data_IF_200388739215
#
_entry.id   IF_200388739215
#
_cell.length_a   1.000
_cell.length_b   1.000
_cell.length_c   1.000
_cell.angle_alpha   90.00
_cell.angle_beta   90.00
_cell.angle_gamma   90.00
#
_symmetry.space_group_name_H-M   'P 1'
#
loop_
_entity.id
_entity.type
_entity.pdbx_description
1 polymer ?
#
# COMPACT_ATOMS: atom_id res chain seq x y z
N UNK A 1 -0.13 -0.79 37.14
CA UNK A 1 -0.71 -2.08 36.67
C UNK A 1 -0.96 -2.78 37.66
N UNK A 2 -2.13 -3.68 37.72
CA UNK A 2 -3.31 -3.69 38.80
C UNK A 2 -3.14 -5.12 38.55
N UNK A 3 -3.60 -6.39 39.59
CA UNK A 3 -3.90 -8.08 39.65
C UNK A 3 -4.67 -8.28 38.60
N UNK A 4 -5.65 -7.53 38.34
CA UNK A 4 -6.29 -8.29 36.94
C UNK A 4 -6.03 -8.19 36.06
N UNK A 5 -5.70 -7.14 35.64
CA UNK A 5 -4.39 -6.84 34.68
C UNK A 5 -3.48 -7.86 34.28
N UNK A 6 -2.54 -7.40 34.98
CA UNK A 6 -1.32 -8.69 35.01
C UNK A 6 -1.75 -9.90 35.13
N UNK A 7 -3.00 -10.57 36.06
CA UNK A 7 -3.29 -12.09 35.74
C UNK A 7 -3.93 -12.56 34.51
N UNK A 8 -4.69 -11.50 33.89
CA UNK A 8 -5.55 -11.44 32.66
C UNK A 8 -4.66 -11.58 31.17
N UNK A 9 -3.30 -10.94 31.41
CA UNK A 9 -2.58 -10.87 30.44
C UNK A 9 -1.76 -12.04 29.53
N UNK A 10 -2.11 -11.85 28.34
CA UNK A 10 -2.03 -13.28 27.45
C UNK A 10 -0.35 -13.14 27.37
N UNK A 11 0.20 -13.90 27.93
CA UNK A 11 1.58 -13.39 27.78
C UNK A 11 2.23 -14.06 26.34
N UNK A 12 1.32 -15.32 25.59
CA UNK A 12 1.61 -15.88 24.62
C UNK A 12 1.49 -14.76 22.88
N UNK A 13 0.96 -13.73 23.26
CA UNK A 13 1.07 -12.56 22.36
C UNK A 13 2.46 -12.02 22.18
N UNK A 14 3.13 -12.00 23.09
CA UNK A 14 4.50 -11.59 23.51
C UNK A 14 5.38 -12.24 22.92
N UNK A 15 5.29 -13.86 22.42
CA UNK A 15 5.95 -14.73 22.40
C UNK A 15 5.66 -15.30 20.32
N UNK A 16 4.69 -14.53 20.04
CA UNK A 16 3.84 -14.66 18.98
C UNK A 16 4.79 -13.50 18.17
N UNK A 17 4.34 -12.66 18.91
CA UNK A 17 4.77 -11.02 18.28
C UNK A 17 6.55 -11.60 18.19
N UNK A 18 6.99 -11.58 19.33
CA UNK A 18 8.45 -12.14 18.86
C UNK A 18 9.21 -13.05 18.11
N UNK A 19 8.14 -14.19 17.39
CA UNK A 19 8.54 -14.83 16.26
C UNK A 19 7.87 -14.40 15.00
N UNK A 20 7.13 -13.51 15.11
CA UNK A 20 6.43 -12.90 13.50
C UNK A 20 7.84 -11.70 13.53
N UNK A 21 8.89 -10.70 14.16
CA UNK A 21 9.79 -10.25 14.51
C UNK A 21 10.97 -10.82 14.21
N UNK A 22 11.48 -12.02 14.64
CA UNK A 22 12.37 -12.75 14.08
C UNK A 22 12.60 -13.12 13.01
N UNK A 23 11.17 -13.53 12.61
CA UNK A 23 11.11 -14.10 11.11
C UNK A 23 11.08 -12.77 10.25
N UNK A 24 10.86 -11.42 10.30
CA UNK A 24 10.90 -10.20 9.88
C UNK A 24 12.82 -10.14 9.82
N UNK A 25 13.21 -10.35 10.65
CA UNK A 25 14.53 -10.43 10.81
C UNK A 25 15.47 -11.29 9.77
N UNK A 26 14.87 -12.25 9.74
CA UNK A 26 15.64 -13.68 9.03
C UNK A 26 15.04 -12.84 7.34
N UNK A 27 14.01 -13.04 6.94
CA UNK A 27 13.58 -12.20 5.85
C UNK A 27 14.71 -11.10 5.10
N UNK A 28 14.82 -10.12 6.26
CA UNK A 28 15.72 -9.20 5.73
C UNK A 28 17.46 -9.22 5.89
N UNK A 29 17.82 -10.52 6.21
CA UNK A 29 19.10 -10.90 6.24
C UNK A 29 18.99 -11.48 5.28
N UNK A 30 18.05 -12.37 4.32
CA UNK A 30 17.97 -13.43 3.15
C UNK A 30 18.22 -12.24 1.95
N UNK A 31 16.87 -10.90 2.15
CA UNK A 31 17.09 -9.58 0.91
C UNK A 31 18.37 -9.36 0.89
N UNK A 32 19.46 -9.10 1.96
CA UNK A 32 20.43 -8.39 1.86
C UNK A 32 21.26 -9.55 1.48
N UNK A 33 21.08 -10.58 1.52
CA UNK A 33 21.95 -11.89 0.73
C UNK A 33 21.93 -11.99 -0.61
N UNK A 34 20.63 -11.81 -1.27
CA UNK A 34 20.23 -11.66 -2.40
C UNK A 34 20.10 -11.27 -3.49
N UNK A 35 19.97 -9.67 -2.39
CA UNK A 35 19.88 -8.35 -3.28
C UNK A 35 21.09 -7.64 -3.42
N UNK A 36 22.39 -7.63 -2.67
CA UNK A 36 23.73 -6.62 -2.26
C UNK A 36 24.41 -8.05 -2.17
N UNK A 37 24.36 -9.01 -1.68
CA UNK A 37 26.06 -9.81 -1.59
C UNK A 37 26.65 -10.58 -2.90
N UNK A 38 25.43 -11.54 -3.68
CA UNK A 38 25.29 -11.93 -4.48
C UNK A 38 25.68 -11.42 -5.79
N UNK A 39 24.78 -10.54 -5.77
CA UNK A 39 25.32 -9.51 -7.21
C UNK A 39 26.48 -8.71 -7.12
N UNK A 40 26.65 -8.05 -5.74
CA UNK A 40 28.24 -7.62 -5.77
C UNK A 40 29.08 -8.46 -6.22
N UNK A 41 29.16 -9.85 -6.02
CA UNK A 41 30.12 -10.91 -6.76
C UNK A 41 29.86 -11.32 -7.71
N UNK A 42 28.54 -10.82 -8.07
CA UNK A 42 28.52 -11.29 -9.98
C UNK A 42 29.04 -10.36 -10.52
N UNK A 43 29.35 -9.33 -9.83
CA UNK A 43 29.89 -7.95 -11.08
C UNK A 43 31.31 -8.23 -10.85
N UNK A 44 31.82 -8.49 -9.88
CA UNK A 44 33.34 -8.64 -9.62
C UNK A 44 33.74 -9.33 -10.83
N UNK A 45 33.37 -10.48 -11.37
CA UNK A 45 33.42 -11.37 -12.45
C UNK A 45 33.26 -11.10 -13.90
N UNK A 46 32.12 -10.18 -13.88
CA UNK A 46 31.28 -9.94 -15.25
C UNK A 46 31.69 -8.23 -15.50
N UNK A 47 32.39 -7.40 -14.80
CA UNK A 47 31.84 -6.05 -14.92
C UNK A 47 33.27 -5.34 -14.38
N UNK A 48 34.08 -4.68 -15.02
CA UNK A 48 35.12 -3.58 -14.40
C UNK A 48 35.45 -2.46 -14.76
N UNK A 49 35.27 -1.50 -13.85
CA UNK A 49 35.44 0.00 -14.02
C UNK A 49 34.53 1.12 -13.50
N UNK A 50 35.00 2.12 -13.07
CA UNK A 50 34.24 3.39 -12.77
C UNK A 50 32.45 3.55 -12.24
N UNK A 51 31.60 2.72 -13.15
CA UNK A 51 31.07 2.49 -12.98
C UNK A 51 30.35 1.19 -12.21
N UNK A 52 31.33 -0.05 -12.85
CA UNK A 52 31.02 -1.07 -12.08
C UNK A 52 31.08 -0.70 -10.63
N UNK A 53 32.36 0.22 -9.77
CA UNK A 53 32.56 0.49 -8.39
C UNK A 53 31.75 0.89 -7.80
N UNK A 54 30.86 2.03 -8.86
CA UNK A 54 29.63 3.19 -8.44
C UNK A 54 28.76 1.84 -8.16
N UNK A 55 27.80 1.17 -8.77
CA UNK A 55 27.05 0.05 -8.94
C UNK A 55 27.38 -1.05 -7.27
N UNK A 56 28.45 -0.89 -7.19
CA UNK A 56 29.14 -1.91 -5.68
C UNK A 56 29.26 -1.25 -4.57
N UNK A 57 29.21 0.22 -4.91
CA UNK A 57 29.11 1.19 -3.92
C UNK A 57 27.81 1.13 -3.32
N UNK A 58 26.84 1.50 -4.28
CA UNK A 58 24.94 1.66 -3.78
C UNK A 58 24.96 0.26 -3.67
N UNK A 59 25.27 -0.79 -4.21
CA UNK A 59 24.98 -1.83 -3.64
C UNK A 59 25.24 -2.36 -2.25
N UNK A 60 26.25 -2.00 -1.61
CA UNK A 60 26.91 -2.05 -0.42
C UNK A 60 26.18 -1.27 0.68
N UNK A 61 25.47 0.14 0.25
CA UNK A 61 25.30 0.89 0.84
C UNK A 61 23.99 0.66 1.06
N UNK A 62 22.96 -0.23 0.26
CA UNK A 62 21.50 -0.59 0.90
C UNK A 62 21.87 -2.24 1.49
N UNK A 63 22.53 -3.12 1.29
CA UNK A 63 23.22 -4.13 1.90
C UNK A 63 23.49 -3.92 3.77
N UNK A 64 23.57 -2.50 3.53
CA UNK A 64 24.37 -1.60 5.05
C UNK A 64 22.99 -1.28 5.83
N UNK A 65 22.08 -0.45 5.03
CA UNK A 65 20.79 -0.84 5.38
C UNK A 65 19.97 -1.71 5.90
N UNK A 66 19.43 -2.63 4.93
CA UNK A 66 19.00 -4.01 5.12
C UNK A 66 19.50 -4.79 6.58
N UNK A 67 20.83 -4.77 6.43
CA UNK A 67 21.55 -5.26 7.92
C UNK A 67 20.88 -4.53 9.11
N UNK A 68 21.04 -3.25 8.92
CA UNK A 68 20.86 -2.17 10.21
C UNK A 68 19.40 -2.76 10.63
N UNK A 69 18.17 -2.79 9.54
CA UNK A 69 16.94 -3.16 9.61
C UNK A 69 17.05 -4.61 9.92
N UNK A 70 17.63 -6.20 9.84
CA UNK A 70 17.40 -7.03 10.22
C UNK A 70 18.14 -7.17 11.90
N UNK A 71 19.28 -6.41 12.19
CA UNK A 71 19.62 -5.99 13.10
C UNK A 71 18.16 -5.52 14.56
N UNK A 72 17.76 -4.33 14.13
CA UNK A 72 16.83 -4.10 14.68
C UNK A 72 15.25 -4.70 14.90
N UNK A 73 15.29 -5.67 13.57
CA UNK A 73 14.21 -6.53 13.93
C UNK A 73 14.27 -7.54 15.12
N UNK A 74 15.71 -7.98 14.83
CA UNK A 74 16.26 -9.06 15.83
C UNK A 74 15.99 -8.67 17.67
N UNK A 75 16.51 -7.19 17.53
CA UNK A 75 16.69 -6.71 19.02
C UNK A 75 15.27 -6.28 19.27
N UNK A 76 14.06 -6.03 18.23
CA UNK A 76 12.85 -6.15 18.94
C UNK A 76 12.26 -7.58 19.73
N UNK A 77 12.19 -9.05 18.59
CA UNK A 77 12.11 -10.01 18.95
C UNK A 77 13.21 -10.56 20.25
N UNK A 78 14.13 -10.15 20.38
CA UNK A 78 14.67 -10.60 21.50
C UNK A 78 13.89 -9.68 23.06
N UNK A 79 13.60 -8.65 22.66
CA UNK A 79 12.83 -7.27 24.04
C UNK A 79 11.70 -8.35 23.80
N UNK A 80 10.81 -8.41 22.91
CA UNK A 80 9.53 -9.26 23.27
C UNK A 80 9.62 -10.70 23.92
N UNK A 81 10.51 -11.30 23.78
CA UNK A 81 11.01 -12.63 24.14
C UNK A 81 11.55 -12.22 25.65
N UNK A 82 11.97 -11.06 26.27
CA UNK A 82 12.69 -11.30 27.13
C UNK A 82 11.36 -10.70 28.30
N UNK A 83 10.38 -9.30 27.81
CA UNK A 83 9.39 -9.22 28.24
C UNK A 83 8.51 -10.57 28.64
N UNK A 84 7.88 -11.40 27.40
CA UNK A 84 7.31 -12.40 27.60
C UNK A 84 7.92 -12.95 29.07
N UNK A 85 8.99 -13.36 29.17
CA UNK A 85 9.67 -14.01 30.29
C UNK A 85 9.60 -13.24 31.64
N UNK A 86 9.56 -12.31 31.58
CA UNK A 86 9.75 -11.53 32.69
C UNK A 86 7.82 -11.23 33.23
N UNK A 87 6.87 -10.95 32.33
CA UNK A 87 5.50 -11.32 32.53
C UNK A 87 5.01 -12.99 33.10
N UNK A 88 5.61 -13.71 32.71
CA UNK A 88 5.27 -15.29 33.24
C UNK A 88 5.94 -15.16 34.77
N UNK A 89 6.83 -14.62 34.74
CA UNK A 89 7.47 -14.54 36.23
C UNK A 89 6.71 -13.51 37.04
N UNK A 90 6.18 -12.46 36.93
CA UNK A 90 5.68 -11.81 37.38
C UNK A 90 4.03 -12.67 37.90
N UNK A 91 3.33 -13.10 36.88
CA UNK A 91 1.82 -14.14 37.33
C UNK A 91 2.17 -14.89 38.06
N UNK A 92 3.88 -15.75 37.62
CA UNK A 92 3.75 -16.93 38.35
C UNK A 92 3.31 -16.87 39.82
N UNK A 93 4.43 -15.55 40.74
CA UNK A 93 4.62 -15.01 41.60
C UNK A 93 3.13 -14.42 41.96
N UNK A 94 2.24 -13.88 41.06
CA UNK A 94 0.77 -12.78 42.05
C UNK A 94 -0.05 -14.19 41.90
N UNK A 95 0.57 -15.13 41.11
CA UNK A 95 -0.78 -16.38 41.34
C UNK A 95 -0.63 -17.41 42.27
N UNK A 96 0.79 -17.34 42.69
CA UNK A 96 1.01 -17.92 44.14
C UNK A 96 0.28 -17.25 45.36
N UNK A 97 0.83 -15.71 45.42
CA UNK A 97 0.12 -15.26 46.47
C UNK A 97 -1.14 -15.32 46.27
N UNK A 98 -2.47 -15.49 45.08
CA UNK A 98 -3.18 -15.64 45.13
C UNK A 98 -3.80 -16.99 45.92
N UNK A 99 -3.27 -17.88 45.22
CA UNK A 99 -3.72 -19.37 46.05
C UNK A 99 -3.06 -19.49 47.38
N UNK A 100 -1.88 -18.86 48.23
CA UNK A 100 -1.62 -18.84 49.32
C UNK A 100 -2.67 -18.07 50.48
N UNK A 101 -3.12 -17.17 50.00
CA UNK A 101 -3.85 -16.57 51.00
C UNK A 101 -5.40 -16.67 51.45
N UNK A 102 -5.61 -17.35 50.80
CA UNK A 102 -7.45 -18.09 51.14
C UNK A 102 -7.15 -19.29 52.18
N UNK A 103 -5.82 -19.74 52.31
CA UNK A 103 -5.10 -20.87 53.28
C UNK A 103 -5.15 -20.06 54.90
N UNK A 104 -4.52 -18.79 54.32
CA UNK A 104 -4.40 -18.08 55.90
C UNK A 104 -5.38 -17.19 56.45
N UNK A 105 -6.03 -16.96 55.99
CA UNK A 105 -7.73 -16.24 55.97
C UNK A 105 -7.16 -14.55 55.64
N UNK A 106 -6.61 -14.89 54.46
CA UNK A 106 -6.82 -13.61 53.61
C UNK A 106 -6.70 -13.51 52.29
N UNK A 107 -7.47 -12.06 51.44
CA UNK A 107 -7.54 -11.69 50.26
C UNK A 107 -6.57 -10.82 49.90
N UNK A 108 -6.49 -10.95 48.29
CA UNK A 108 -5.41 -10.05 48.07
C UNK A 108 -6.07 -8.66 46.96
N UNK A 109 -5.89 -7.76 47.43
CA UNK A 109 -6.44 -6.59 46.86
C UNK A 109 -5.88 -6.40 45.25
N UNK A 110 -6.48 -5.49 44.98
CA UNK A 110 -6.33 -5.43 43.13
C UNK A 110 -5.16 -4.76 43.05
N UNK A 111 -4.51 -3.60 44.32
CA UNK A 111 -3.03 -3.14 44.24
C UNK A 111 -1.93 -4.21 45.12
N UNK A 112 -2.10 -5.36 44.93
CA UNK A 112 -1.92 -6.37 45.75
C UNK A 112 -1.73 -6.62 47.41
N UNK A 113 -2.33 -5.77 47.90
CA UNK A 113 -2.18 -5.56 49.57
C UNK A 113 -2.97 -6.96 49.61
N UNK A 114 -2.53 -7.54 50.49
CA UNK A 114 -2.85 -8.88 51.04
C UNK A 114 -3.87 -7.78 52.82
N UNK A 115 -5.43 -8.40 52.59
CA UNK A 115 -6.07 -8.08 53.58
C UNK A 115 -6.91 -8.95 54.21
N UNK A 116 -6.62 -9.14 55.94
CA UNK A 116 -7.97 -10.22 56.29
C UNK A 116 -9.42 -10.30 55.67
N UNK A 117 -9.79 -12.19 55.73
CA UNK A 117 -10.53 -12.12 55.72
C UNK A 117 -11.62 -11.80 56.80
N UNK A 118 -13.19 -11.10 56.60
CA UNK A 118 -14.42 -11.30 57.48
C UNK A 118 -13.80 -12.59 58.89
N UNK A 119 -14.29 -12.24 59.83
CA UNK A 119 -13.68 -13.16 61.22
C UNK A 119 -12.97 -13.93 61.36
N UNK A 120 -11.22 -13.54 60.38
CA UNK A 120 -10.23 -14.10 60.83
C UNK A 120 -8.98 -13.53 60.69
N UNK A 121 -8.18 -13.54 61.70
CA UNK A 121 -7.07 -13.10 62.30
C UNK A 121 -5.53 -13.87 61.92
N UNK A 122 -5.19 -13.53 60.43
CA UNK A 122 -4.05 -13.76 60.05
C UNK A 122 -3.07 -13.94 60.58
N UNK A 123 -2.04 -14.30 60.99
CA UNK A 123 -0.38 -13.79 61.43
C UNK A 123 -0.34 -12.75 60.44
N UNK A 124 0.31 -11.36 61.25
CA UNK A 124 0.71 -10.45 60.58
C UNK A 124 2.09 -10.56 59.77
N UNK A 125 2.95 -11.62 59.96
CA UNK A 125 3.77 -11.74 58.89
C UNK A 125 3.46 -12.61 57.56
N UNK A 126 1.83 -13.70 57.53
CA UNK A 126 2.21 -13.96 56.88
C UNK A 126 0.93 -12.96 55.47
N UNK A 127 0.36 -12.08 56.63
CA UNK A 127 -0.24 -10.96 55.66
C UNK A 127 1.23 -10.05 54.67
N UNK A 128 2.12 -10.01 55.26
CA UNK A 128 3.22 -9.22 54.97
C UNK A 128 3.83 -9.59 54.18
N UNK A 129 4.59 -11.27 54.03
CA UNK A 129 4.82 -11.85 53.04
C UNK A 129 4.24 -11.90 52.11
N UNK A 130 2.99 -12.12 51.82
CA UNK A 130 1.85 -11.81 50.67
C UNK A 130 1.64 -10.88 49.95
N UNK A 131 1.89 -9.55 50.96
CA UNK A 131 1.56 -8.38 50.57
C UNK A 131 2.93 -8.02 49.68
N UNK A 132 4.00 -8.06 50.08
CA UNK A 132 5.50 -8.62 49.44
C UNK A 132 5.32 -9.02 48.27
N UNK A 133 4.83 -10.23 47.90
CA UNK A 133 4.94 -11.33 46.99
C UNK A 133 4.16 -10.54 45.77
N UNK A 134 2.98 -10.00 46.00
CA UNK A 134 1.85 -9.79 45.03
C UNK A 134 2.30 -8.53 44.65
N UNK A 135 2.88 -7.57 45.76
CA UNK A 135 3.45 -5.86 45.50
C UNK A 135 4.53 -6.34 44.00
N UNK A 136 5.37 -7.32 44.74
CA UNK A 136 6.47 -7.12 43.97
C UNK A 136 6.25 -7.91 42.82
N UNK A 137 5.67 -9.05 42.67
CA UNK A 137 4.62 -9.11 40.96
C UNK A 137 4.76 -8.15 39.95
N UNK A 138 3.43 -7.29 40.61
CA UNK A 138 3.28 -5.85 39.83
C UNK A 138 4.14 -5.45 39.52
N UNK A 139 5.49 -4.63 40.57
CA UNK A 139 6.58 -4.06 40.33
C UNK A 139 7.22 -4.52 39.02
N UNK A 140 7.44 -5.84 39.10
CA UNK A 140 8.05 -6.70 38.50
C UNK A 140 7.78 -6.32 36.38
N UNK A 141 5.90 -6.73 36.96
CA UNK A 141 5.43 -6.11 35.55
C UNK A 141 5.47 -5.24 34.92
N UNK A 142 5.44 -4.17 35.67
CA UNK A 142 5.74 -2.14 35.46
C UNK A 142 7.21 -2.48 34.91
N UNK A 143 8.05 -2.77 35.22
CA UNK A 143 9.27 -2.57 35.05
C UNK A 143 9.98 -3.32 33.68
N UNK A 144 9.39 -4.68 33.23
CA UNK A 144 9.17 -5.24 32.46
C UNK A 144 8.52 -4.74 31.08
N UNK A 145 7.44 -4.10 31.45
CA UNK A 145 6.27 -3.17 30.44
C UNK A 145 7.51 -1.94 30.19
N UNK A 146 7.97 -1.68 31.15
CA UNK A 146 8.81 0.22 30.84
C UNK A 146 9.94 -0.83 29.70
N UNK A 147 10.30 -1.56 30.51
CA UNK A 147 12.11 -1.13 29.49
C UNK A 147 11.80 -2.70 28.31
N UNK A 148 10.36 -2.86 27.80
CA UNK A 148 9.83 -3.44 26.44
C UNK A 148 9.68 -1.90 25.39
N UNK A 149 8.75 -1.22 26.39
CA UNK A 149 8.57 0.28 25.67
C UNK A 149 9.71 0.75 24.86
N UNK A 150 11.23 1.15 25.95
CA UNK A 150 12.22 1.61 25.34
C UNK A 150 13.17 0.63 24.64
N UNK A 151 13.05 -0.62 24.47
CA UNK A 151 13.39 -1.53 22.97
C UNK A 151 12.71 -1.07 22.06
N UNK A 152 11.12 -1.28 22.23
CA UNK A 152 10.75 -0.58 21.11
C UNK A 152 10.63 0.38 20.19
N UNK A 153 11.17 1.63 21.03
CA UNK A 153 11.12 3.12 21.29
C UNK A 153 13.16 3.39 20.19
N UNK A 154 13.84 2.29 20.46
CA UNK A 154 15.24 2.79 20.20
C UNK A 154 15.60 1.89 18.93
N UNK A 155 15.13 0.68 18.50
CA UNK A 155 15.00 -0.13 17.79
C UNK A 155 13.84 -0.03 16.68
N UNK A 156 12.72 0.90 16.79
CA UNK A 156 11.61 0.90 15.22
C UNK A 156 12.48 1.99 14.85
N UNK A 157 12.74 3.19 15.16
CA UNK A 157 13.54 4.25 14.00
C UNK A 157 14.58 3.21 12.66
N UNK A 158 15.41 2.72 13.02
CA UNK A 158 16.30 2.59 11.96
C UNK A 158 15.70 1.54 11.00
N UNK A 159 14.96 0.66 11.39
CA UNK A 159 14.10 -0.26 10.62
C UNK A 159 13.00 0.62 9.32
N UNK A 160 12.60 1.89 9.83
CA UNK A 160 11.74 2.60 8.77
C UNK A 160 12.34 3.78 7.84
N UNK A 161 13.64 3.59 8.09
CA UNK A 161 14.18 4.96 7.26
C UNK A 161 15.05 4.63 5.80
N UNK A 162 14.67 3.39 5.58
CA UNK A 162 15.36 2.68 4.45
C UNK A 162 14.85 3.08 3.18
N UNK A 163 13.70 4.21 3.00
CA UNK A 163 13.18 5.11 1.71
C UNK A 163 13.66 5.80 1.27
N UNK A 164 14.48 5.96 0.26
CA UNK A 164 15.31 7.26 -0.37
C UNK A 164 15.94 6.39 -2.09
N UNK A 165 14.41 6.83 -2.57
CA UNK A 165 14.21 6.63 -4.15
C UNK A 165 15.62 6.71 -5.02
N UNK A 166 15.43 5.27 -6.07
CA UNK A 166 16.26 4.85 -6.93
C UNK A 166 15.90 4.15 -8.03
N UNK A 167 16.17 3.98 -9.36
CA UNK A 167 15.41 3.40 -10.49
C UNK A 167 15.44 1.83 -11.12
N UNK A 168 14.69 1.76 -11.28
CA UNK A 168 14.34 0.39 -12.63
C UNK A 168 14.89 -0.65 -12.05
N UNK A 169 16.05 -1.30 -11.47
CA UNK A 169 16.56 -2.72 -11.21
C UNK A 169 16.19 -2.59 -9.48
N UNK A 170 16.08 -1.46 -8.74
CA UNK A 170 15.38 -1.53 -7.57
C UNK A 170 14.01 -2.02 -7.32
N UNK A 171 13.28 -1.85 -7.78
CA UNK A 171 11.30 -3.06 -8.39
C UNK A 171 11.66 -3.72 -7.86
N UNK A 172 12.18 -4.60 -8.37
CA UNK A 172 12.42 -5.89 -8.46
C UNK A 172 12.37 -6.36 -7.00
N UNK A 173 13.70 -5.59 -5.90
CA UNK A 173 13.87 -6.24 -4.80
C UNK A 173 12.94 -5.09 -3.67
N UNK A 174 12.97 -4.34 -3.96
CA UNK A 174 11.78 -3.79 -3.11
C UNK A 174 10.36 -4.21 -3.43
N UNK A 175 10.11 -5.03 -4.55
CA UNK A 175 8.62 -5.96 -4.76
C UNK A 175 8.96 -7.46 -4.09
N UNK A 176 9.51 -8.12 -3.97
CA UNK A 176 9.64 -9.06 -2.93
C UNK A 176 10.06 -8.84 -1.35
N UNK A 177 10.77 -7.88 -1.08
CA UNK A 177 10.56 -7.24 0.41
C UNK A 177 8.95 -6.56 0.56
N UNK A 178 8.27 -6.08 -0.25
CA UNK A 178 6.79 -5.42 0.11
C UNK A 178 5.94 -7.02 -0.45
N UNK A 179 6.21 -7.83 -1.27
CA UNK A 179 5.57 -8.97 -1.22
C UNK A 179 5.45 -10.22 -0.19
N UNK A 180 6.15 -9.83 0.71
CA UNK A 180 6.82 -10.55 2.19
C UNK A 180 5.97 -9.89 3.40
N UNK A 181 6.47 -8.22 3.33
CA UNK A 181 5.93 -7.45 4.37
C UNK A 181 3.79 -7.75 3.78
N UNK A 182 3.52 -7.80 2.85
CA UNK A 182 2.34 -7.78 2.55
C UNK A 182 1.61 -9.57 2.94
N UNK A 183 2.53 -10.45 2.63
CA UNK A 183 2.42 -11.48 2.93
C UNK A 183 1.95 -11.59 4.44
N UNK A 184 2.98 -11.12 5.18
CA UNK A 184 2.96 -10.78 6.62
C UNK A 184 1.87 -10.26 7.38
N UNK A 185 1.40 -9.37 6.72
CA UNK A 185 0.36 -7.96 7.01
C UNK A 185 -0.74 -9.15 6.38
N UNK A 186 -1.21 -9.82 5.62
CA UNK A 186 -2.46 -10.71 5.51
C UNK A 186 -2.53 -11.42 6.24
N UNK A 187 -1.61 -12.13 6.80
CA UNK A 187 -1.44 -12.85 8.31
C UNK A 187 -1.67 -12.97 9.58
N UNK A 188 -1.87 -11.33 9.39
CA UNK A 188 -2.23 -10.80 11.09
C UNK A 188 -4.12 -11.04 11.28
N UNK A 189 -4.19 -10.95 12.86
CA UNK A 189 -5.41 -10.90 12.54
C UNK A 189 -5.99 -9.73 12.94
N UNK A 190 -7.29 -9.36 12.67
CA UNK A 190 -8.04 -7.74 12.85
C UNK A 190 -7.39 -7.35 13.73
N UNK A 191 -7.26 -7.43 14.90
CA UNK A 191 -6.50 -7.13 16.50
C UNK A 191 -5.22 -6.64 16.49
N UNK A 192 -4.17 -7.09 16.29
CA UNK A 192 -3.23 -6.80 15.44
C UNK A 192 -2.88 -6.12 14.70
N UNK A 193 -3.64 -6.18 13.20
CA UNK A 193 -3.60 -5.10 12.03
C UNK A 193 -4.28 -3.78 12.55
N UNK A 194 -4.92 -4.02 13.63
CA UNK A 194 -5.68 -2.40 14.28
C UNK A 194 -4.38 -1.48 14.81
N UNK A 195 -3.83 -2.33 15.98
CA UNK A 195 -2.84 -1.77 16.72
C UNK A 195 -1.56 -1.26 15.43
N UNK A 196 -1.37 -2.00 14.38
CA UNK A 196 -0.10 -1.63 13.54
C UNK A 196 -0.88 -0.30 13.12
N UNK A 197 -1.51 -0.47 12.29
CA UNK A 197 -2.13 0.57 11.86
C UNK A 197 -2.11 2.07 12.47
N UNK A 198 -2.95 1.82 13.71
CA UNK A 198 -2.75 2.91 14.16
C UNK A 198 -1.09 3.64 14.59
N UNK A 199 -0.39 2.59 14.51
CA UNK A 199 1.17 3.09 15.36
C UNK A 199 2.20 3.35 14.14
N UNK A 200 1.70 3.03 12.93
CA UNK A 200 2.24 2.89 12.00
C UNK A 200 1.89 2.75 10.52
N UNK A 201 0.67 3.07 10.30
CA UNK A 201 0.18 3.27 9.19
C UNK A 201 0.54 3.90 7.89
N UNK A 202 1.13 4.56 7.97
CA UNK A 202 2.00 5.91 6.96
C UNK A 202 2.92 4.92 6.61
N UNK A 203 3.99 3.92 7.42
CA UNK A 203 4.75 3.20 7.40
C UNK A 203 4.53 2.14 6.29
N UNK A 204 3.70 1.04 7.06
CA UNK A 204 2.55 0.49 6.45
C UNK A 204 2.02 0.77 4.96
N UNK A 205 1.52 1.92 4.66
CA UNK A 205 0.81 2.35 3.77
C UNK A 205 2.26 2.73 2.42
N UNK A 206 3.47 2.92 2.73
CA UNK A 206 5.23 3.39 2.45
C UNK A 206 5.61 1.70 1.82
N UNK A 207 5.31 0.64 2.23
CA UNK A 207 5.46 -0.89 2.13
C UNK A 207 4.54 -1.79 1.20
N UNK A 208 3.54 -0.65 1.09
CA UNK A 208 3.00 -1.31 -0.15
C UNK A 208 1.93 -2.61 0.33
N UNK A 209 1.70 -2.20 1.53
CA UNK A 209 0.29 -3.02 2.59
C UNK A 209 -1.04 -2.93 1.65
N UNK A 210 -1.32 -1.80 1.21
CA UNK A 210 -2.35 -1.19 0.30
C UNK A 210 -2.48 -1.68 -0.93
N UNK A 211 -1.05 -2.52 -1.63
CA UNK A 211 -1.03 -2.83 -2.71
C UNK A 211 -2.27 -3.37 -3.66
N UNK A 212 -2.61 -3.63 -4.43
CA UNK A 212 -4.10 -4.63 -4.86
C UNK A 212 -3.21 -5.80 -5.12
N UNK A 213 -4.13 -6.64 -4.59
CA UNK A 213 -3.70 -8.08 -4.49
C UNK A 213 -3.74 -9.21 -5.61
N UNK A 214 -4.75 -8.39 -6.65
CA UNK A 214 -5.15 -8.88 -8.25
C UNK A 214 -4.27 -8.03 -9.39
N UNK A 215 -3.64 -8.49 -10.13
CA UNK A 215 -3.51 -7.67 -11.30
C UNK A 215 -4.94 -7.46 -12.09
N UNK A 216 -4.55 -6.16 -12.56
CA UNK A 216 -5.42 -5.72 -13.14
C UNK A 216 -5.69 -6.52 -15.26
N UNK A 217 -7.13 -6.46 -15.76
CA UNK A 217 -7.07 -7.37 -16.82
C UNK A 217 -6.67 -6.11 -17.90
N UNK A 218 -5.60 -6.39 -18.39
CA UNK A 218 -5.09 -5.02 -19.68
C UNK A 218 -5.73 -5.85 -21.17
N UNK A 219 -6.33 -5.16 -21.92
CA UNK A 219 -7.03 -4.96 -22.75
C UNK A 219 -6.18 -5.74 -23.75
N UNK A 220 -7.09 -6.88 -24.63
CA UNK A 220 -6.51 -8.09 -26.09
C UNK A 220 -6.30 -7.17 -27.05
N UNK A 221 -5.73 -5.92 -26.90
CA UNK A 221 -5.44 -5.14 -28.13
C UNK A 221 -3.60 -5.79 -28.66
N UNK A 222 -2.96 -5.72 -27.44
CA UNK A 222 -1.73 -6.14 -27.22
C UNK A 222 -1.08 -7.58 -28.30
N UNK A 223 -1.85 -7.70 -29.34
CA UNK A 223 -1.64 -7.97 -30.30
C UNK A 223 0.16 -8.78 -30.89
N UNK A 224 -0.17 -9.97 -31.36
CA UNK A 224 1.61 -10.87 -31.72
C UNK A 224 2.07 -9.44 -32.45
N UNK A 225 3.68 -9.25 -32.24
CA UNK A 225 4.39 -8.73 -33.06
C UNK A 225 4.16 -8.76 -34.89
N UNK A 226 4.06 -7.85 -35.58
CA UNK A 226 3.56 -8.09 -36.99
C UNK A 226 2.16 -8.18 -37.46
N UNK A 227 1.00 -7.86 -36.56
CA UNK A 227 -0.17 -8.31 -37.17
C UNK A 227 -0.86 -7.81 -38.33
N UNK A 228 0.01 -6.79 -39.00
CA UNK A 228 -0.81 -5.73 -40.44
C UNK A 228 0.94 -6.18 -41.42
N UNK A 229 0.41 -6.73 -42.47
CA UNK A 229 1.08 -6.79 -43.82
C UNK A 229 0.48 -5.79 -44.92
N UNK A 230 -0.54 -5.02 -44.51
CA UNK A 230 -1.05 -3.78 -45.55
C UNK A 230 -0.49 -2.44 -45.57
N UNK A 231 0.82 -1.96 -46.16
CA UNK A 231 1.11 -1.10 -45.64
C UNK A 231 0.50 0.21 -46.83
N UNK A 232 0.25 1.41 -46.27
CA UNK A 232 0.31 2.63 -46.66
C UNK A 232 -0.74 2.79 -48.40
N UNK A 233 1.26 1.85 -48.85
CA UNK A 233 0.37 1.63 -50.70
C UNK A 233 -0.69 0.42 -51.36
N UNK A 234 -1.34 -0.14 -50.25
CA UNK A 234 -2.02 -0.71 -50.50
C UNK A 234 -3.75 -0.10 -50.43
N UNK A 235 -3.85 1.25 -49.71
CA UNK A 235 -4.83 1.84 -49.13
C UNK A 235 -4.78 3.48 -50.07
N UNK A 236 -3.58 3.58 -50.05
CA UNK A 236 -3.33 5.47 -51.19
C UNK A 236 -2.60 5.11 -52.26
N UNK A 237 -2.15 4.49 -52.84
CA UNK A 237 -1.79 4.19 -54.49
C UNK A 237 -0.32 4.01 -54.10
N UNK A 238 0.43 3.69 -55.31
CA UNK A 238 2.27 3.35 -55.29
C UNK A 238 2.31 4.69 -55.78
N UNK A 239 3.14 4.68 -54.38
CA UNK A 239 4.65 6.01 -54.07
C UNK A 239 5.93 4.80 -54.61
N UNK A 240 6.70 5.52 -55.06
CA UNK A 240 8.17 4.51 -55.56
C UNK A 240 8.53 4.22 -54.06
N UNK A 241 9.30 3.24 -53.98
CA UNK A 241 9.31 2.12 -53.12
C UNK A 241 10.39 2.40 -52.50
N UNK A 242 11.24 3.74 -52.75
CA UNK A 242 12.47 4.40 -51.73
C UNK A 242 11.93 5.52 -51.24
N UNK A 243 10.51 6.21 -51.76
CA UNK A 243 9.87 7.23 -50.89
C UNK A 243 9.21 6.28 -49.75
N UNK A 244 8.29 5.38 -50.15
CA UNK A 244 7.49 4.87 -49.35
C UNK A 244 8.34 4.50 -48.03
N UNK A 245 9.34 3.36 -48.01
CA UNK A 245 10.14 3.03 -47.18
C UNK A 245 10.95 4.37 -46.28
N UNK A 246 11.12 5.59 -46.51
CA UNK A 246 11.61 6.34 -45.97
C UNK A 246 10.44 7.68 -45.31
N UNK A 247 9.20 7.52 -46.29
CA UNK A 247 7.53 7.82 -45.42
C UNK A 247 7.29 7.14 -44.39
N UNK A 248 7.57 5.73 -44.25
CA UNK A 248 6.70 4.37 -43.70
C UNK A 248 7.91 5.21 -42.17
N UNK A 249 8.82 5.12 -42.83
CA UNK A 249 10.62 5.16 -41.27
C UNK A 249 10.55 6.50 -40.82
N UNK A 250 9.88 7.80 -41.31
CA UNK A 250 10.53 9.12 -40.76
C UNK A 250 9.61 9.73 -40.56
N UNK A 251 8.02 9.58 -40.92
CA UNK A 251 7.02 10.09 -40.68
C UNK A 251 6.29 9.83 -40.00
N UNK A 252 6.62 8.80 -39.28
CA UNK A 252 5.57 8.55 -37.77
C UNK A 252 6.60 8.99 -36.42
N UNK A 253 7.74 9.29 -36.48
CA UNK A 253 8.55 9.95 -35.97
C UNK A 253 8.75 11.06 -35.90
N UNK A 254 8.56 11.79 -37.00
CA UNK A 254 8.24 13.36 -36.52
C UNK A 254 6.96 13.75 -36.38
N UNK A 255 6.24 13.39 -36.93
CA UNK A 255 4.34 13.68 -36.28
C UNK A 255 4.67 13.33 -34.85
N UNK A 256 4.44 12.19 -34.38
CA UNK A 256 4.82 11.77 -32.75
C UNK A 256 5.58 12.62 -32.20
N UNK A 257 6.52 13.25 -32.55
CA UNK A 257 7.17 14.05 -31.87
C UNK A 257 6.67 15.38 -32.25
N UNK A 258 6.55 15.90 -32.94
CA UNK A 258 5.35 16.93 -33.36
C UNK A 258 4.32 17.41 -32.16
N UNK A 259 3.86 16.37 -31.94
CA UNK A 259 2.17 15.90 -31.11
C UNK A 259 2.90 15.40 -29.51
N UNK A 260 3.74 15.42 -28.86
CA UNK A 260 4.58 16.08 -28.05
C UNK A 260 4.84 17.36 -27.89
N UNK A 261 6.03 17.71 -29.09
CA UNK A 261 5.77 18.99 -28.29
C UNK A 261 4.61 20.11 -28.57
N UNK A 262 3.62 19.89 -29.23
CA UNK A 262 2.32 20.77 -29.72
C UNK A 262 1.34 20.04 -27.82
N UNK A 263 1.72 19.20 -27.26
CA UNK A 263 1.11 18.84 -26.15
C UNK A 263 1.75 19.73 -25.14
N UNK A 264 2.60 19.63 -25.14
CA UNK A 264 3.86 21.01 -24.31
C UNK A 264 3.52 22.42 -24.41
N UNK A 265 3.26 22.65 -25.67
CA UNK A 265 3.03 23.81 -25.92
C UNK A 265 1.52 24.45 -24.96
N UNK A 266 0.48 23.18 -25.12
CA UNK A 266 -0.88 23.42 -25.09
C UNK A 266 -1.36 23.16 -22.80
N UNK A 267 -0.21 22.28 -22.51
CA UNK A 267 0.15 21.98 -21.04
C UNK A 267 -0.18 20.56 -20.78
N UNK A 268 -0.63 19.92 -21.77
CA UNK A 268 -0.79 18.45 -21.45
C UNK A 268 0.31 17.29 -21.63
N UNK A 269 0.80 18.17 -20.29
CA UNK A 269 2.53 17.81 -19.77
C UNK A 269 2.01 15.97 -19.97
N UNK A 270 1.25 15.48 -19.10
CA UNK A 270 0.84 14.02 -19.28
C UNK A 270 1.35 13.28 -20.44
N UNK A 271 0.41 13.72 -21.53
CA UNK A 271 0.11 13.04 -22.98
C UNK A 271 1.48 13.10 -23.73
N UNK A 272 2.19 14.67 -23.73
CA UNK A 272 3.45 14.86 -24.53
C UNK A 272 4.51 14.00 -23.51
N UNK A 273 4.82 13.77 -22.17
CA UNK A 273 5.33 12.77 -21.14
C UNK A 273 5.35 11.51 -21.91
N UNK A 274 4.17 10.85 -21.83
CA UNK A 274 4.04 9.24 -22.44
C UNK A 274 4.68 9.33 -24.01
N UNK A 275 4.05 10.20 -24.65
CA UNK A 275 4.08 9.94 -26.13
C UNK A 275 5.85 10.08 -26.32
N UNK A 276 6.69 10.79 -25.42
CA UNK A 276 7.73 10.96 -25.84
C UNK A 276 8.78 9.92 -25.20
N UNK A 277 8.36 9.21 -24.23
CA UNK A 277 8.72 8.26 -23.40
C UNK A 277 8.12 6.70 -24.35
N UNK A 278 7.19 6.63 -25.19
CA UNK A 278 6.81 5.83 -26.14
C UNK A 278 8.25 5.59 -27.50
N UNK A 279 7.89 7.11 -27.65
CA UNK A 279 9.31 6.89 -28.88
C UNK A 279 10.50 7.37 -28.40
N UNK A 280 11.04 6.82 -27.28
CA UNK A 280 11.90 6.78 -26.43
C UNK A 280 12.50 5.22 -26.20
N UNK A 281 11.16 4.14 -27.09
CA UNK A 281 11.34 3.25 -27.43
C UNK A 281 12.22 2.26 -26.23
N UNK A 282 11.63 2.56 -24.55
CA UNK A 282 12.43 2.03 -23.60
C UNK A 282 11.46 1.19 -22.59
N UNK A 283 10.52 0.62 -23.22
CA UNK A 283 9.36 0.20 -22.45
C UNK A 283 9.29 -0.15 -21.60
N UNK A 284 9.74 0.60 -20.66
CA UNK A 284 10.17 1.05 -18.93
C UNK A 284 8.75 1.44 -18.63
N UNK A 285 8.04 0.46 -17.41
CA UNK A 285 6.80 1.10 -16.64
C UNK A 285 6.73 2.45 -16.38
N UNK A 286 5.71 3.32 -16.55
CA UNK A 286 5.48 4.54 -16.12
C UNK A 286 4.43 4.69 -15.06
N UNK A 287 4.52 5.46 -14.48
CA UNK A 287 3.60 5.89 -13.06
C UNK A 287 2.14 6.72 -13.61
N UNK A 288 1.02 6.58 -13.56
CA UNK A 288 0.01 7.45 -13.63
C UNK A 288 -0.28 8.00 -12.69
N UNK A 289 -0.90 9.13 -12.90
CA UNK A 289 -0.97 10.33 -11.99
C UNK A 289 -2.91 10.36 -11.43
N UNK A 290 -2.67 9.39 -10.69
CA UNK A 290 -4.13 9.14 -9.86
C UNK A 290 -5.08 10.12 -9.15
N UNK A 291 -3.91 11.47 -8.91
CA UNK A 291 -4.39 12.52 -7.88
C UNK A 291 -5.32 13.39 -9.27
N UNK A 292 -4.16 13.79 -10.23
CA UNK A 292 -5.08 14.36 -11.51
C UNK A 292 -6.42 13.58 -12.12
N UNK A 293 -6.61 12.22 -12.17
CA UNK A 293 -7.54 11.27 -12.55
C UNK A 293 -8.65 11.36 -11.38
N UNK A 294 -8.64 11.86 -9.94
CA UNK A 294 -9.56 11.86 -9.09
C UNK A 294 -10.02 13.49 -9.19
N UNK A 295 -9.10 14.33 -9.36
CA UNK A 295 -9.80 15.55 -9.30
C UNK A 295 -11.05 15.93 -10.10
N UNK A 296 -11.59 16.84 -8.83
CA UNK A 296 -13.01 16.80 -9.58
C UNK A 296 -13.17 18.29 -10.07
N UNK A 297 -12.26 19.35 -10.34
CA UNK A 297 -12.10 20.67 -10.04
C UNK A 297 -12.28 20.86 -11.55
N UNK A 298 -12.44 20.24 -12.75
CA UNK A 298 -12.51 20.81 -13.99
C UNK A 298 -13.95 21.13 -13.73
N UNK A 299 -15.41 20.06 -13.37
CA UNK A 299 -16.69 20.34 -13.24
C UNK A 299 -17.00 21.81 -12.64
N UNK A 300 -16.18 22.18 -11.31
CA UNK A 300 -16.00 23.16 -10.81
C UNK A 300 -16.09 24.39 -11.64
N UNK A 301 -15.34 24.59 -12.28
CA UNK A 301 -14.47 25.47 -12.67
C UNK A 301 -15.65 25.69 -14.64
N UNK A 302 -15.80 24.20 -14.99
CA UNK A 302 -16.65 24.56 -16.31
C UNK A 302 -18.56 24.99 -15.55
N UNK A 303 -18.91 24.61 -14.66
CA UNK A 303 -19.91 24.52 -13.91
C UNK A 303 -19.83 26.39 -13.48
N UNK A 304 -18.89 26.74 -13.18
CA UNK A 304 -18.88 28.38 -12.78
C UNK A 304 -18.19 29.39 -14.22
N UNK A 305 -18.13 28.77 -15.37
CA UNK A 305 -18.13 29.22 -16.71
C UNK A 305 -19.40 28.47 -17.35
N UNK A 306 -19.86 28.03 -17.56
CA UNK A 306 -21.43 27.72 -18.25
C UNK A 306 -22.61 28.84 -17.61
N UNK A 307 -22.70 28.89 -16.14
CA UNK A 307 -23.57 29.76 -15.61
C UNK A 307 -22.91 31.25 -16.27
N UNK A 308 -21.98 31.69 -16.14
CA UNK A 308 -21.66 32.90 -16.96
C UNK A 308 -21.82 33.04 -18.19
N UNK A 309 -22.05 32.12 -19.24
CA UNK A 309 -21.86 32.16 -20.56
C UNK A 309 -23.37 32.13 -21.20
N UNK A 310 -24.20 31.38 -20.14
CA UNK A 310 -25.45 31.02 -20.85
C UNK A 310 -26.61 30.75 -19.62
N UNK A 311 -27.03 31.78 -19.27
CA UNK A 311 -28.15 32.23 -18.65
C UNK A 311 -29.14 31.16 -17.83
N UNK A 312 -29.76 29.83 -19.20
CA UNK A 312 -30.74 29.08 -19.06
C UNK A 312 -30.82 27.83 -19.35
N UNK A 313 -31.06 26.69 -18.40
CA UNK A 313 -30.65 25.31 -18.16
C UNK A 313 -31.26 24.76 -19.23
N UNK A 314 -30.40 24.17 -20.23
CA UNK A 314 -30.42 23.51 -21.41
C UNK A 314 -30.33 21.91 -20.96
N UNK A 315 -30.50 21.51 -19.81
CA UNK A 315 -29.92 20.40 -19.36
C UNK A 315 -31.25 19.25 -19.67
N UNK A 316 -31.87 19.50 -20.48
CA UNK A 316 -33.10 18.72 -21.38
C UNK A 316 -32.50 18.29 -22.90
N UNK A 317 -32.27 17.19 -23.26
CA UNK A 317 -31.78 16.38 -24.01
C UNK A 317 -29.90 15.69 -24.37
N UNK A 318 -29.45 15.31 -23.22
CA UNK A 318 -28.56 14.38 -23.30
C UNK A 318 -29.23 12.70 -22.57
N UNK A 319 -29.91 12.72 -23.42
CA UNK A 319 -30.58 11.66 -23.12
C UNK A 319 -30.72 10.99 -24.41
N UNK A 320 -29.96 9.38 -24.54
CA UNK A 320 -30.70 8.23 -24.78
C UNK A 320 -29.85 7.64 -26.08
N UNK A 321 -28.77 7.60 -26.39
CA UNK A 321 -28.29 6.19 -27.36
C UNK A 321 -27.95 4.37 -26.91
N UNK A 322 -28.68 4.45 -25.82
CA UNK A 322 -28.56 2.95 -25.48
C UNK A 322 -27.16 2.09 -25.45
N UNK A 323 -26.08 3.30 -24.95
CA UNK A 323 -25.02 2.87 -24.16
C UNK A 323 -24.95 3.34 -22.42
N UNK A 324 -24.82 2.44 -21.89
CA UNK A 324 -24.74 2.26 -20.08
C UNK A 324 -23.83 3.55 -19.58
N UNK A 325 -23.59 4.68 -20.08
CA UNK A 325 -22.77 5.93 -19.75
C UNK A 325 -22.58 6.82 -20.65
N UNK A 326 -23.11 8.01 -20.59
CA UNK A 326 -22.66 9.30 -20.82
C UNK A 326 -23.63 10.50 -20.01
N UNK A 327 -23.14 10.66 -18.84
CA UNK A 327 -22.65 11.34 -17.46
C UNK A 327 -20.81 10.69 -17.45
N UNK A 328 -19.63 11.02 -18.08
CA UNK A 328 -18.41 11.00 -17.43
C UNK A 328 -17.94 11.17 -16.07
N UNK A 329 -18.74 10.22 -15.56
CA UNK A 329 -18.51 9.94 -14.13
C UNK A 329 -16.63 9.99 -13.56
N UNK A 330 -16.35 11.30 -13.43
CA UNK A 330 -14.73 11.17 -13.06
C UNK A 330 -14.49 10.47 -12.09
N UNK A 331 -13.23 9.67 -11.97
CA UNK A 331 -12.66 8.44 -11.27
C UNK A 331 -13.68 8.54 -10.01
N UNK A 332 -13.42 10.05 -9.30
CA UNK A 332 -14.10 10.35 -8.02
C UNK A 332 -15.52 9.54 -7.51
N UNK A 333 -16.29 10.17 -8.53
CA UNK A 333 -17.43 9.49 -8.98
C UNK A 333 -17.91 8.42 -8.34
N UNK A 334 -17.22 7.57 -8.99
CA UNK A 334 -16.95 5.99 -9.30
C UNK A 334 -16.83 5.64 -8.19
N UNK A 335 -15.45 5.97 -7.86
CA UNK A 335 -15.09 5.93 -6.16
C UNK A 335 -16.02 5.25 -5.35
N UNK A 336 -16.71 6.60 -5.21
CA UNK A 336 -17.55 7.20 -3.89
C UNK A 336 -18.61 6.24 -4.24
N UNK A 337 -19.39 6.08 -5.25
CA UNK A 337 -20.56 4.99 -5.64
C UNK A 337 -20.31 3.40 -5.34
N UNK A 338 -19.44 2.91 -5.33
CA UNK A 338 -18.39 2.20 -5.16
C UNK A 338 -18.53 1.86 -3.50
N UNK A 339 -17.77 2.55 -3.40
CA UNK A 339 -17.26 2.30 -1.74
C UNK A 339 -18.84 2.51 -0.81
N UNK A 340 -19.82 3.69 -1.60
CA UNK A 340 -21.26 3.44 -0.66
C UNK A 340 -21.67 2.38 -0.47
N UNK A 341 -21.79 1.84 -1.86
CA UNK A 341 -22.21 0.08 -2.52
C UNK A 341 -21.73 -0.65 -0.96
N UNK A 342 -20.84 -0.86 -0.88
CA UNK A 342 -20.22 -1.58 0.44
C UNK A 342 -20.05 -1.36 1.59
N UNK A 343 -20.13 -0.12 1.96
CA UNK A 343 -20.30 0.72 3.11
C UNK A 343 -20.78 -0.14 4.29
N UNK A 344 -22.04 -0.09 3.91
CA UNK A 344 -22.59 -1.02 4.67
C UNK A 344 -22.85 -2.49 5.28
N UNK A 345 -22.40 -3.15 4.01
CA UNK A 345 -21.70 -4.24 4.57
C UNK A 345 -20.48 -4.29 5.56
N UNK A 346 -19.32 -3.45 5.08
CA UNK A 346 -18.47 -3.16 6.02
C UNK A 346 -18.39 -2.98 7.04
N UNK A 347 -19.30 -1.89 7.33
CA UNK A 347 -19.48 -1.43 8.57
C UNK A 347 -20.14 -2.82 9.66
N UNK A 348 -20.76 -3.03 9.07
CA UNK A 348 -21.99 -4.27 10.00
C UNK A 348 -20.41 -5.50 10.33
N UNK A 349 -19.87 -5.67 9.33
CA UNK A 349 -18.36 -7.11 9.47
C UNK A 349 -17.70 -6.20 10.97
N UNK A 350 -17.26 -4.92 10.59
CA UNK A 350 -16.06 -4.37 11.36
C UNK A 350 -16.87 -4.36 13.12
N UNK A 351 -17.87 -4.07 13.29
CA UNK A 351 -18.66 -3.71 14.35
C UNK A 351 -18.94 -5.46 14.72
N UNK A 352 -19.51 -6.06 14.22
CA UNK A 352 -19.17 -7.97 14.61
C UNK A 352 -18.17 -8.36 15.31
N UNK A 353 -17.06 -7.76 14.10
CA UNK A 353 -15.59 -7.94 14.11
C UNK A 353 -15.33 -7.62 15.78
N UNK A 354 -15.52 -6.32 16.10
CA UNK A 354 -15.03 -5.43 17.09
C UNK A 354 -15.79 -6.03 18.43
N UNK A 355 -17.15 -6.72 18.49
CA UNK A 355 -17.69 -7.20 19.75
C UNK A 355 -17.05 -8.92 20.10
N UNK A 356 -16.78 -9.47 18.68
CA UNK A 356 -15.91 -10.77 18.82
C UNK A 356 -14.86 -10.34 19.71
N UNK A 357 -14.27 -9.43 19.39
CA UNK A 357 -12.63 -8.84 19.95
C UNK A 357 -12.83 -8.86 21.67
N UNK A 358 -13.94 -8.52 21.68
CA UNK A 358 -14.00 -7.98 23.42
C UNK A 358 -14.28 -5.93 23.27
N UNK A 359 -14.06 -5.85 22.65
CA UNK A 359 -14.47 -4.11 22.58
C UNK A 359 -12.88 -3.50 22.07
N UNK A 360 -11.55 -4.78 21.98
CA UNK A 360 -10.76 -4.32 21.13
C UNK A 360 -10.70 -3.25 19.76
N UNK A 361 -9.81 -2.39 19.45
CA UNK A 361 -9.66 -2.12 17.87
C UNK A 361 -9.81 -3.26 16.94
N UNK A 362 -10.17 -2.87 16.11
CA UNK A 362 -10.01 -4.17 15.11
C UNK A 362 -10.14 -3.43 13.67
N UNK A 363 -8.93 -3.95 12.50
CA UNK A 363 -9.00 -3.83 11.11
C UNK A 363 -9.06 -5.17 9.95
N UNK A 364 -9.41 -4.65 9.30
CA UNK A 364 -10.41 -5.37 8.21
C UNK A 364 -9.71 -4.50 6.85
N UNK A 365 -9.15 -5.92 6.20
CA UNK A 365 -8.62 -5.52 4.63
C UNK A 365 -9.68 -5.73 3.50
N UNK A 366 -10.03 -4.45 2.92
CA UNK A 366 -10.74 -4.60 1.82
C UNK A 366 -9.92 -4.36 0.59
N UNK A 367 -10.53 -5.03 -0.41
CA UNK A 367 -10.49 -4.95 -2.01
C UNK A 367 -11.27 -5.29 -2.90
N UNK A 368 -11.75 -3.87 -3.99
CA UNK A 368 -12.77 -4.09 -4.52
C UNK A 368 -11.77 -4.45 -6.13
N UNK A 369 -13.05 -5.04 -6.92
CA UNK A 369 -12.47 -5.69 -8.15
C UNK A 369 -11.97 -4.72 -9.15
N UNK A 370 -11.20 -5.07 -9.73
CA UNK A 370 -10.85 -3.79 -11.15
C UNK A 370 -12.01 -3.30 -12.15
N UNK A 371 -12.65 -2.33 -12.44
CA UNK A 371 -13.03 -2.21 -13.16
C UNK A 371 -12.42 -1.20 -13.91
N UNK A 372 -13.24 -1.13 -15.65
CA UNK A 372 -12.70 -0.19 -16.47
C UNK A 372 -13.40 1.09 -16.35
N UNK A 373 -12.50 2.31 -16.68
CA UNK A 373 -12.90 3.41 -16.95
C UNK A 373 -12.15 4.13 -18.17
N UNK A 374 -12.97 5.45 -18.29
CA UNK A 374 -12.55 6.53 -19.32
C UNK A 374 -12.25 7.39 -18.91
N UNK A 375 -11.31 8.42 -19.47
CA UNK A 375 -10.80 9.75 -19.50
C UNK A 375 -11.94 10.67 -20.48
N UNK A 376 -12.03 11.79 -19.82
CA UNK A 376 -13.37 12.08 -21.26
C UNK A 376 -12.12 13.40 -22.25
N UNK A 377 -12.05 13.41 -23.24
CA UNK A 377 -11.98 14.78 -23.81
C UNK A 377 -12.20 15.75 -23.27
N UNK A 378 -13.42 16.32 -23.03
CA UNK A 378 -14.11 17.13 -23.02
C UNK A 378 -13.77 18.01 -21.45
N UNK A 379 -13.47 16.80 -20.41
CA UNK A 379 -13.42 17.15 -18.83
C UNK A 379 -11.88 16.47 -18.48
N UNK A 380 -10.97 16.18 -19.24
CA UNK A 380 -9.75 15.68 -18.82
C UNK A 380 -8.57 15.53 -20.09
N UNK A 381 -8.85 16.32 -20.90
CA UNK A 381 -8.09 16.34 -22.41
C UNK A 381 -6.42 15.31 -22.31
N UNK A 382 -5.80 16.21 -21.14
CA UNK A 382 -4.31 15.62 -20.70
C UNK A 382 -4.53 13.99 -20.62
N UNK A 383 -5.92 13.78 -19.87
CA UNK A 383 -5.90 12.48 -19.45
C UNK A 383 -6.20 11.72 -21.15
N UNK A 384 -7.19 12.15 -21.35
CA UNK A 384 -7.42 11.48 -22.73
C UNK A 384 -6.39 10.95 -23.73
N UNK A 385 -5.36 12.18 -24.01
CA UNK A 385 -4.06 11.51 -24.64
C UNK A 385 -3.02 10.80 -23.72
N UNK A 386 -3.10 11.37 -22.83
CA UNK A 386 -2.05 10.49 -21.53
C UNK A 386 -2.45 9.06 -21.64
N UNK A 387 -3.87 8.50 -21.37
CA UNK A 387 -4.57 7.18 -20.88
C UNK A 387 -5.46 6.58 -21.21
N UNK A 388 -6.45 7.46 -22.09
CA UNK A 388 -7.84 7.17 -22.57
C UNK A 388 -8.60 6.72 -22.12
N UNK A 389 -8.07 4.95 -21.68
CA UNK A 389 -9.22 4.11 -20.91
C UNK A 389 -8.17 3.61 -20.00
N UNK A 390 -8.59 3.28 -19.18
CA UNK A 390 -7.72 2.57 -17.55
C UNK A 390 -8.64 1.84 -16.96
N UNK A 391 -7.46 0.41 -16.52
CA UNK A 391 -8.73 -0.39 -14.88
C UNK A 391 -7.98 0.68 -13.48
N UNK A 392 -9.41 0.93 -12.64
CA UNK A 392 -9.06 1.14 -11.60
C UNK A 392 -9.50 0.10 -10.05
N UNK A 393 -8.90 0.08 -9.53
CA UNK A 393 -9.40 -0.36 -7.78
C UNK A 393 -8.91 0.44 -6.70
N UNK A 394 -9.90 -0.32 -5.71
CA UNK A 394 -9.57 0.70 -4.18
C UNK A 394 -9.78 -0.64 -2.89
N UNK A 395 -8.46 -0.18 -2.56
CA UNK A 395 -7.87 -1.10 -1.29
C UNK A 395 -7.87 -0.27 -0.27
N UNK A 396 -8.14 -0.93 1.11
CA UNK A 396 -8.04 0.01 2.30
C UNK A 396 -8.53 -0.68 3.44
N UNK A 397 -8.15 -0.53 4.30
CA UNK A 397 -8.79 -1.16 5.96
C UNK A 397 -9.93 -0.39 6.31
N UNK A 398 -11.14 -1.28 6.70
CA UNK A 398 -11.91 -0.65 7.87
C UNK A 398 -11.68 -0.96 9.04
N UNK A 399 -11.93 -0.29 9.72
CA UNK A 399 -11.34 0.13 10.99
C UNK A 399 -12.64 0.30 12.07
N UNK A 400 -12.73 -1.04 12.73
CA UNK A 400 -13.44 -0.30 13.99
C UNK A 400 -12.64 -0.15 15.47
N UNK A 401 -12.97 1.10 16.32
CA UNK A 401 -12.45 1.55 17.01
C UNK A 401 -13.82 1.89 18.21
N UNK A 402 -13.16 1.74 19.51
CA UNK A 402 -14.27 2.20 20.52
C UNK A 402 -14.55 3.75 20.74
N UNK A 403 -15.22 4.56 20.74
CA UNK A 403 -15.54 5.65 20.91
C UNK A 403 -15.18 6.33 23.06
N UNK A 404 -15.69 7.19 23.35
CA UNK A 404 -15.37 8.00 24.46
C UNK A 404 -16.41 6.99 25.90
N UNK A 405 -17.75 6.25 24.85
CA UNK A 405 -19.07 5.20 25.96
C UNK A 405 -18.20 3.91 25.66
N UNK A 406 -17.80 3.56 24.17
CA UNK A 406 -17.26 1.93 23.94
C UNK A 406 -18.05 1.85 23.09
N UNK A 407 -18.61 2.35 22.10
CA UNK A 407 -19.16 2.15 21.23
C UNK A 407 -18.46 2.11 19.91
N UNK A 408 -18.73 1.33 18.68
CA UNK A 408 -18.02 1.04 18.08
C UNK A 408 -17.87 2.50 16.87
N UNK A 409 -17.20 3.34 16.72
CA UNK A 409 -16.83 4.08 15.58
C UNK A 409 -16.40 3.47 14.44
N UNK A 410 -16.92 3.15 13.04
CA UNK A 410 -16.26 2.78 11.89
C UNK A 410 -15.86 4.07 10.68
N UNK A 411 -15.10 3.82 10.43
CA UNK A 411 -14.56 4.20 9.67
C UNK A 411 -13.02 3.74 8.40
N UNK A 412 -13.09 4.02 7.17
CA UNK A 412 -12.26 3.57 5.77
C UNK A 412 -11.00 4.44 5.74
N UNK A 413 -9.92 3.93 5.91
CA UNK A 413 -8.77 3.95 5.18
C UNK A 413 -8.62 3.58 3.58
N UNK A 414 -8.25 4.24 2.89
CA UNK A 414 -8.28 3.70 1.41
C UNK A 414 -7.19 4.23 0.68
N UNK A 415 -7.00 3.47 -0.53
CA UNK A 415 -6.35 4.00 -1.67
C UNK A 415 -6.91 3.41 -3.13
N UNK A 416 -6.66 4.58 -4.14
CA UNK A 416 -7.45 4.06 -5.42
C UNK A 416 -6.36 3.32 -6.06
N UNK A 417 -5.73 2.40 -6.66
CA UNK A 417 -5.03 1.76 -8.05
C UNK A 417 -5.68 2.34 -8.78
N UNK A 418 -4.61 2.69 -10.04
CA UNK A 418 -5.12 2.86 -11.52
C UNK A 418 -4.20 1.60 -12.32
N UNK A 419 -4.20 1.01 -13.18
CA UNK A 419 -3.69 0.10 -14.29
C UNK A 419 -3.95 0.38 -15.27
N UNK A 420 -3.26 0.45 -16.41
CA UNK A 420 -2.87 0.90 -17.92
C UNK A 420 -2.14 -0.21 -18.79
N UNK A 421 -1.85 -0.19 -20.01
CA UNK A 421 -1.00 -0.33 -21.17
C UNK A 421 -0.63 0.83 -22.42
N UNK A 422 -0.28 1.62 -22.03
CA UNK A 422 -0.19 2.67 -23.13
C UNK A 422 0.72 1.83 -24.77
N UNK A 423 -0.58 1.70 -25.08
CA UNK A 423 -0.38 0.81 -26.75
C UNK A 423 -1.25 1.36 -27.46
N UNK A 424 -0.45 1.69 -28.65
CA UNK A 424 -1.13 2.32 -30.20
C UNK A 424 -1.64 0.86 -30.85
N UNK A 425 -2.59 0.70 -30.47
CA UNK A 425 -3.16 -0.83 -31.64
C UNK A 425 -4.56 -1.12 -31.60
N UNK A 426 -5.06 -0.04 -31.68
CA UNK A 426 -6.86 -0.32 -31.73
C UNK A 426 -6.71 -0.44 -33.06
N UNK A 427 -7.56 -1.22 -33.88
CA UNK A 427 -8.03 -1.68 -34.69
C UNK A 427 -9.04 -0.69 -35.83
N UNK A 428 -9.39 -0.06 -34.98
CA UNK A 428 -10.01 1.47 -35.56
C UNK A 428 -9.38 2.18 -36.83
N UNK A 429 -9.48 2.94 -37.94
CA UNK A 429 -8.86 3.17 -39.14
C UNK A 429 -8.69 5.14 -38.63
N UNK A 430 -7.94 5.10 -37.27
CA UNK A 430 -8.28 6.27 -36.96
C UNK A 430 -6.45 6.06 -37.72
N UNK A 431 -5.75 7.74 -38.30
CA UNK A 431 -4.36 7.74 -39.04
C UNK A 431 -3.54 7.92 -38.10
N UNK A 432 -3.38 8.43 -36.53
CA UNK A 432 -2.64 8.65 -35.90
C UNK A 432 -2.36 7.41 -34.68
N UNK A 433 -3.35 6.49 -34.49
CA UNK A 433 -3.20 4.80 -34.03
C UNK A 433 -2.33 3.98 -34.94
N UNK A 434 -2.68 4.31 -36.64
CA UNK A 434 -1.98 4.05 -37.35
C UNK A 434 -0.61 3.71 -37.90
N UNK A 435 0.17 5.23 -37.63
CA UNK A 435 0.98 5.89 -37.39
C UNK A 435 1.20 5.46 -36.33
N UNK A 436 1.78 5.77 -34.99
CA UNK A 436 2.30 5.34 -34.12
C UNK A 436 2.48 3.85 -34.14
N UNK A 437 1.49 2.73 -34.26
CA UNK A 437 1.40 1.11 -34.49
C UNK A 437 2.58 1.09 -35.41
N UNK A 438 2.77 1.93 -36.40
CA UNK A 438 4.02 1.71 -37.60
C UNK A 438 5.08 2.11 -36.71
N UNK A 439 5.37 3.42 -35.74
CA UNK A 439 6.98 3.31 -34.92
C UNK A 439 7.07 2.06 -34.12
N UNK A 440 6.13 1.49 -33.36
CA UNK A 440 6.27 0.48 -32.90
C UNK A 440 7.01 -0.94 -33.49
N UNK A 441 6.27 -0.92 -34.66
CA UNK A 441 6.70 -2.19 -35.60
C UNK A 441 8.21 -1.82 -35.92
N UNK A 442 8.57 -0.90 -36.37
CA UNK A 442 9.64 -0.06 -37.09
C UNK A 442 10.74 0.05 -35.66
N UNK A 443 10.38 -0.74 -34.42
CA UNK A 443 11.49 -0.43 -33.62
C UNK A 443 11.71 0.78 -32.91
N UNK A 444 11.22 2.38 -33.65
CA UNK A 444 11.28 3.28 -33.15
C UNK A 444 10.27 3.63 -31.90
N UNK A 445 9.35 3.13 -31.62
CA UNK A 445 8.73 2.92 -29.62
C UNK A 445 8.11 2.19 -29.77
N UNK A 446 8.12 1.67 -28.01
CA UNK A 446 7.79 0.98 -27.21
C UNK A 446 6.57 0.41 -26.19
N UNK A 447 5.98 -0.02 -26.40
CA UNK A 447 4.60 -0.23 -25.08
C UNK A 447 5.36 -0.16 -23.95
N UNK A 448 4.69 0.27 -22.68
CA UNK A 448 4.87 0.10 -22.02
C UNK A 448 3.75 0.15 -20.52
N UNK A 449 3.91 -0.82 -19.79
CA UNK A 449 2.97 -0.52 -18.29
C UNK A 449 2.39 0.81 -17.79
N UNK A 450 1.53 1.19 -17.67
CA UNK A 450 1.37 2.24 -16.60
C UNK A 450 0.48 1.41 -15.31
N UNK A 451 0.96 2.12 -14.05
CA UNK A 451 0.39 2.06 -12.98
C UNK A 451 0.67 3.19 -12.00
N UNK A 452 -0.31 3.74 -11.00
CA UNK A 452 -0.49 4.15 -10.46
C UNK A 452 -1.16 4.06 -8.96
N UNK A 453 -0.99 4.97 -8.02
CA UNK A 453 -1.66 4.48 -6.57
C UNK A 453 -2.26 6.16 -5.95
N UNK A 454 -3.11 6.00 -5.38
CA UNK A 454 -3.65 7.87 -4.86
C UNK A 454 -2.49 8.24 -3.74
N UNK A 455 -3.07 8.63 -3.15
CA UNK A 455 -2.63 9.43 -1.70
C UNK A 455 -3.43 8.49 -0.77
N UNK A 456 -3.28 8.36 0.53
CA UNK A 456 -4.44 8.02 1.40
C UNK A 456 -5.54 8.60 1.59
N UNK A 457 -6.59 8.37 1.79
CA UNK A 457 -8.08 8.70 2.12
C UNK A 457 -8.54 8.44 2.93
N UNK A 458 -8.87 9.00 4.22
CA UNK A 458 -10.10 8.34 5.63
C UNK A 458 -11.47 9.12 5.67
N UNK A 459 -12.32 8.19 5.85
CA UNK A 459 -13.65 8.61 5.68
C UNK A 459 -14.36 7.70 6.88
N UNK A 460 -15.61 8.46 7.60
CA UNK A 460 -16.14 7.98 8.29
C UNK A 460 -17.38 6.88 7.26
N UNK A 461 -17.60 5.59 8.43
CA UNK A 461 -18.58 4.77 7.64
C UNK A 461 -20.20 5.15 8.85
N UNK A 462 -19.69 5.86 9.79
CA UNK A 462 -20.47 5.94 11.01
C UNK A 462 -22.31 6.51 10.42
#
# INVERSE_FOLDING_TARGET
MDVRTLDGCAVTVFDDCAAKWRQLADALGDCRADGSTKPAAALDLAWLGEAADSAKAELAGHGGKLAAAADAAEAIAAALRTAAGGFRTAQGQLRQALRQAPGVGVRIEQNGTAVPLPGHQPDKRDITELTQLAQGALRSAEQTDQALANALLQHSRPVLRTNTGAPGGMVAMLKAAATQITGWWHGLNPVDRAFLWQHAGTELQNAGVLSPATQPKFDIGSGKHGAWKQGLAARYGTFPANALATIESALPRYLDKTLADLGDAVGWDLAAGNMRHYLGNSGKPREMDVEYLYRSEVLDWISEKIEEVLPEPTTKNIADDGSDSDTPAILRERVNALIDDKAPAWKKEAIDAFHKSGGQPVALEKQLEWKPQHTSLLFQPDGYFAYGSYHYTVTGVVKAEPDNEGNPKVSLDYQIHTADRYNWNWGQPVLMDHLHGISHKLGNAQEFDMQGSSKLRSIPLD
#
